data_IF_516341214224
#
_entry.id   IF_516341214224
#
_cell.length_a   1.000
_cell.length_b   1.000
_cell.length_c   1.000
_cell.angle_alpha   90.00
_cell.angle_beta   90.00
_cell.angle_gamma   90.00
#
_symmetry.space_group_name_H-M   'P 1'
#
loop_
_entity.id
_entity.type
_entity.pdbx_description
1 polymer ?
#
# COMPACT_ATOMS: atom_id res chain seq x y z
N UNK A 1 -16.15 -22.67 -10.35
CA UNK A 1 -15.95 -23.55 -9.38
C UNK A 1 -15.82 -24.80 -9.64
N UNK A 2 -14.33 -25.44 -9.58
CA UNK A 2 -14.40 -26.79 -10.42
C UNK A 2 -14.98 -27.71 -9.27
N UNK A 3 -15.74 -28.63 -9.54
CA UNK A 3 -16.19 -29.80 -8.58
C UNK A 3 -15.58 -31.10 -9.16
N UNK A 4 -15.11 -32.12 -8.11
CA UNK A 4 -14.79 -33.50 -8.31
C UNK A 4 -16.18 -34.15 -9.14
N UNK A 5 -15.79 -34.80 -10.23
CA UNK A 5 -16.44 -35.32 -11.08
C UNK A 5 -17.18 -36.52 -10.09
N UNK A 6 -16.51 -37.33 -9.23
CA UNK A 6 -17.17 -38.53 -8.25
C UNK A 6 -17.95 -38.13 -7.32
N UNK A 7 -19.15 -38.52 -7.33
CA UNK A 7 -20.29 -38.40 -6.29
C UNK A 7 -19.86 -38.72 -5.04
N UNK A 8 -18.99 -38.70 -4.93
CA UNK A 8 -18.21 -39.72 -3.59
C UNK A 8 -17.47 -38.54 -2.36
N UNK A 9 -16.33 -37.86 -3.72
CA UNK A 9 -15.01 -37.10 -3.34
C UNK A 9 -15.86 -35.72 -2.91
N UNK A 10 -16.99 -34.92 -3.45
CA UNK A 10 -17.60 -34.01 -2.60
C UNK A 10 -16.78 -32.40 -2.81
N UNK A 11 -15.40 -32.83 -3.16
CA UNK A 11 -14.31 -31.94 -3.15
C UNK A 11 -14.84 -30.56 -4.29
N UNK A 12 -14.48 -29.57 -3.88
CA UNK A 12 -14.64 -28.17 -4.36
C UNK A 12 -13.26 -27.41 -4.80
N UNK A 13 -12.74 -27.06 -5.84
CA UNK A 13 -11.39 -26.22 -6.49
C UNK A 13 -12.25 -24.86 -6.71
N UNK A 14 -12.18 -23.88 -5.95
CA UNK A 14 -12.26 -22.21 -6.35
C UNK A 14 -11.76 -21.95 -7.51
N UNK A 15 -11.84 -21.53 -8.83
CA UNK A 15 -11.31 -20.69 -9.72
C UNK A 15 -10.79 -19.87 -9.38
N UNK A 16 -11.22 -18.55 -8.93
CA UNK A 16 -10.91 -17.45 -8.77
C UNK A 16 -10.93 -17.11 -7.18
N UNK A 17 -10.45 -16.68 -6.46
CA UNK A 17 -10.36 -15.41 -5.24
C UNK A 17 -10.30 -14.05 -5.23
N UNK A 18 -11.40 -13.30 -4.79
CA UNK A 18 -11.29 -12.09 -4.71
C UNK A 18 -10.37 -11.77 -3.79
N UNK A 19 -9.91 -11.03 -3.77
CA UNK A 19 -8.79 -10.11 -3.30
C UNK A 19 -8.89 -8.68 -2.66
N UNK A 20 -8.48 -7.94 -1.70
CA UNK A 20 -8.90 -6.71 -1.72
C UNK A 20 -7.22 -6.17 -1.83
N UNK A 21 -6.80 -6.83 -2.87
CA UNK A 21 -5.56 -5.58 -3.78
C UNK A 21 -6.33 -5.00 -4.88
N UNK A 22 -5.70 -3.45 -4.86
CA UNK A 22 -6.48 -2.51 -5.75
C UNK A 22 -5.75 -2.45 -7.68
N UNK A 23 -6.21 -2.59 -8.53
CA UNK A 23 -5.82 -2.61 -9.65
C UNK A 23 -4.73 -1.38 -10.13
N UNK A 24 -3.62 -0.76 -10.45
CA UNK A 24 -3.18 0.19 -10.78
C UNK A 24 -3.45 0.86 -11.69
N UNK A 25 -4.72 0.78 -12.39
CA UNK A 25 -5.62 1.60 -13.60
C UNK A 25 -6.78 1.94 -13.36
N UNK A 26 -6.94 0.96 -12.44
CA UNK A 26 -9.15 1.16 -12.84
C UNK A 26 -9.26 1.10 -11.09
N UNK A 27 -8.03 1.15 -9.88
CA UNK A 27 -8.11 1.04 -8.58
C UNK A 27 -9.15 -0.01 -8.33
N UNK A 28 -10.32 -1.08 -9.59
CA UNK A 28 -10.88 -2.10 -8.83
C UNK A 28 -10.11 -3.44 -7.95
N UNK A 29 -11.25 -4.57 -7.72
CA UNK A 29 -10.36 -5.64 -6.87
C UNK A 29 -9.79 -6.54 -7.95
N UNK A 30 -8.68 -6.57 -7.34
CA UNK A 30 -8.02 -7.96 -8.29
C UNK A 30 -8.79 -9.38 -8.17
N UNK A 31 -9.10 -10.16 -9.00
CA UNK A 31 -9.04 -11.58 -8.85
C UNK A 31 -8.36 -12.14 -9.52
N UNK A 32 -7.45 -13.54 -7.69
CA UNK A 32 -6.25 -14.55 -8.24
C UNK A 32 -6.74 -15.35 -8.49
N UNK A 33 -5.82 -15.93 -9.47
CA UNK A 33 -6.21 -17.18 -10.38
C UNK A 33 -4.75 -18.20 -10.77
N UNK A 34 -4.86 -19.29 -10.29
CA UNK A 34 -3.99 -20.50 -10.23
C UNK A 34 -3.18 -20.73 -9.07
N UNK A 35 -2.44 -21.37 -9.12
CA UNK A 35 -2.04 -22.02 -8.25
C UNK A 35 -0.83 -22.20 -7.79
N UNK A 36 0.25 -22.45 -6.48
CA UNK A 36 1.36 -21.91 -6.20
C UNK A 36 1.86 -21.00 -6.69
N UNK A 37 3.06 -20.88 -7.06
CA UNK A 37 4.04 -19.64 -7.54
C UNK A 37 3.55 -19.16 -9.11
N UNK A 38 2.72 -20.13 -10.22
CA UNK A 38 2.07 -19.51 -11.48
C UNK A 38 0.62 -18.31 -10.92
N UNK A 39 0.58 -18.31 -9.53
CA UNK A 39 -0.41 -17.65 -9.25
C UNK A 39 -0.52 -15.75 -9.76
N UNK A 40 -1.58 -15.44 -10.36
CA UNK A 40 -1.86 -14.36 -11.16
C UNK A 40 -3.24 -13.53 -10.93
N UNK A 41 -2.80 -12.48 -10.84
CA UNK A 41 -3.82 -11.31 -10.71
C UNK A 41 -4.18 -10.70 -11.92
N UNK A 42 -5.67 -10.64 -11.68
CA UNK A 42 -6.54 -10.05 -13.06
C UNK A 42 -7.50 -9.17 -12.46
N UNK A 43 -7.80 -8.10 -13.51
CA UNK A 43 -8.65 -6.66 -12.90
C UNK A 43 -9.49 -7.21 -14.85
N UNK A 44 -10.87 -7.20 -14.10
CA UNK A 44 -11.60 -6.68 -15.29
C UNK A 44 -11.64 -5.64 -16.67
N UNK A 45 -10.70 -4.84 -16.38
CA UNK A 45 -10.11 -3.93 -16.77
C UNK A 45 -9.30 -4.34 -17.80
N UNK A 46 -8.32 -5.37 -17.88
CA UNK A 46 -7.25 -6.25 -18.58
C UNK A 46 -6.23 -6.35 -17.89
N UNK A 47 -5.61 -5.82 -16.86
CA UNK A 47 -4.41 -5.80 -16.20
C UNK A 47 -4.49 -7.20 -15.93
N UNK A 48 -3.36 -7.42 -15.93
CA UNK A 48 -2.50 -8.70 -15.44
C UNK A 48 -1.50 -8.77 -14.60
N UNK A 49 -0.90 -9.55 -13.35
CA UNK A 49 0.46 -9.21 -12.80
C UNK A 49 0.61 -10.41 -12.20
N UNK A 50 1.76 -11.04 -12.01
CA UNK A 50 2.08 -12.31 -11.59
C UNK A 50 2.11 -11.91 -9.93
N UNK A 51 1.77 -13.26 -9.11
CA UNK A 51 1.94 -12.18 -7.33
C UNK A 51 3.25 -11.89 -7.15
N UNK A 52 4.04 -12.80 -7.64
CA UNK A 52 5.51 -12.42 -7.15
C UNK A 52 5.93 -10.97 -7.66
N UNK A 53 5.41 -10.25 -8.81
CA UNK A 53 5.85 -9.09 -9.10
C UNK A 53 4.99 -8.14 -8.38
N UNK A 54 3.53 -8.54 -7.98
CA UNK A 54 3.02 -7.99 -7.15
C UNK A 54 3.22 -7.51 -5.52
N UNK A 55 4.10 -8.61 -5.32
CA UNK A 55 4.13 -8.63 -4.00
C UNK A 55 5.65 -7.49 -3.82
N UNK A 56 6.41 -8.06 -5.13
CA UNK A 56 7.91 -6.78 -5.31
C UNK A 56 6.84 -5.31 -5.22
N UNK A 57 6.28 -5.00 -5.85
CA UNK A 57 5.84 -3.90 -6.38
C UNK A 57 5.23 -3.13 -4.64
N UNK A 58 4.55 -3.97 -4.15
CA UNK A 58 3.87 -3.59 -2.36
C UNK A 58 4.89 -3.88 -1.48
N UNK A 59 5.78 -4.02 -1.78
CA UNK A 59 6.87 -3.96 -0.67
C UNK A 59 7.54 -2.95 -0.84
N UNK A 60 8.21 -2.57 -2.11
CA UNK A 60 8.75 -1.28 -2.10
C UNK A 60 7.67 0.01 -2.07
N UNK A 61 6.34 0.28 -2.71
CA UNK A 61 4.98 1.07 -2.16
C UNK A 61 5.08 1.62 0.11
N UNK A 62 5.21 0.33 0.67
CA UNK A 62 5.42 0.38 1.80
C UNK A 62 6.58 0.67 2.91
N UNK A 63 7.59 0.41 1.80
CA UNK A 63 8.88 0.78 2.97
C UNK A 63 8.97 2.61 2.75
N UNK A 64 8.86 3.34 1.61
CA UNK A 64 8.80 4.72 1.93
C UNK A 64 8.28 5.44 1.91
N UNK A 65 6.78 5.42 2.76
CA UNK A 65 5.60 6.17 2.81
C UNK A 65 5.48 5.92 4.66
N UNK A 66 5.65 7.21 4.96
CA UNK A 66 5.30 7.47 6.46
C UNK A 66 3.98 7.47 6.55
N UNK A 67 3.45 6.28 8.03
CA UNK A 67 1.71 6.46 8.16
C UNK A 67 1.24 7.68 8.36
N UNK A 68 -0.39 7.40 7.91
CA UNK A 68 -0.92 9.02 8.39
C UNK A 68 -0.53 9.06 10.59
N UNK A 69 -0.20 7.81 11.04
CA UNK A 69 -0.08 8.08 12.20
C UNK A 69 1.14 8.56 12.51
N UNK A 70 1.91 8.36 12.01
CA UNK A 70 3.65 8.61 11.57
C UNK A 70 3.49 10.57 11.35
N UNK A 71 2.89 11.09 10.27
CA UNK A 71 2.65 12.48 9.83
C UNK A 71 1.89 12.99 10.46
N UNK A 72 1.17 12.49 11.93
CA UNK A 72 0.00 13.05 12.71
C UNK A 72 0.66 13.22 14.14
N UNK A 73 1.22 11.90 14.21
CA UNK A 73 2.62 12.51 15.79
C UNK A 73 3.51 13.29 15.14
N UNK A 74 4.13 13.36 14.32
CA UNK A 74 5.34 14.24 13.80
C UNK A 74 4.83 15.97 13.50
N UNK A 75 3.40 15.99 13.19
CA UNK A 75 2.66 17.39 13.15
C UNK A 75 1.95 17.66 14.90
N UNK A 76 2.09 16.61 15.57
CA UNK A 76 1.46 16.94 16.73
C UNK A 76 2.75 17.27 17.42
N UNK A 77 4.11 16.92 17.14
CA UNK A 77 4.91 16.78 17.98
C UNK A 77 5.50 18.60 17.51
N UNK A 78 5.72 18.98 16.17
CA UNK A 78 5.90 20.47 16.04
C UNK A 78 4.94 21.74 16.70
N UNK A 79 3.99 20.97 17.29
CA UNK A 79 3.31 21.89 17.61
C UNK A 79 3.24 21.82 18.98
N UNK A 80 3.79 21.02 19.88
CA UNK A 80 4.32 21.25 20.96
C UNK A 80 5.15 21.98 21.67
N UNK A 81 4.70 23.39 22.44
CA UNK A 81 5.75 24.38 22.38
C UNK A 81 6.80 24.06 23.46
N UNK A 82 7.31 23.18 23.16
CA UNK A 82 8.64 22.58 23.88
C UNK A 82 10.02 23.40 23.23
N UNK A 83 9.82 24.91 23.33
CA UNK A 83 10.92 25.61 23.00
C UNK A 83 11.18 26.06 21.60
N UNK A 84 11.43 27.63 21.40
CA UNK A 84 11.53 28.16 19.94
C UNK A 84 12.90 26.95 19.32
N UNK A 85 12.65 26.08 18.12
CA UNK A 85 13.60 25.28 17.38
C UNK A 85 14.85 26.48 16.96
N UNK A 86 14.85 27.94 17.23
CA UNK A 86 16.08 28.60 16.63
C UNK A 86 16.05 29.77 17.46
N UNK A 87 16.47 30.23 18.84
CA UNK A 87 16.69 31.56 19.22
C UNK A 87 17.78 32.12 18.87
N UNK A 88 18.87 31.52 18.01
CA UNK A 88 20.13 31.75 16.97
C UNK A 88 19.70 32.56 16.06
N UNK A 89 18.41 31.74 14.98
CA UNK A 89 18.41 32.08 14.15
C UNK A 89 17.36 33.40 14.12
N UNK A 90 16.29 33.21 14.61
CA UNK A 90 15.49 34.15 15.04
C UNK A 90 16.01 35.69 15.72
N UNK A 91 16.93 35.76 16.48
CA UNK A 91 18.09 36.72 16.91
C UNK A 91 18.68 37.27 15.66
N UNK A 92 19.19 36.42 14.80
CA UNK A 92 20.21 36.54 13.72
C UNK A 92 19.26 37.41 12.79
N UNK A 93 18.07 37.26 12.40
CA UNK A 93 16.69 37.58 11.62
C UNK A 93 16.46 39.16 12.45
N UNK A 94 16.10 39.59 13.73
CA UNK A 94 15.59 40.18 14.44
C UNK A 94 16.89 41.38 14.22
N UNK A 95 18.03 41.11 14.46
CA UNK A 95 19.49 42.39 13.72
C UNK A 95 19.40 42.07 12.56
N UNK A 96 19.18 41.75 11.95
CA UNK A 96 18.97 42.22 10.16
C UNK A 96 18.59 43.70 9.59
N UNK A 97 18.78 44.67 10.09
CA UNK A 97 18.28 45.43 9.05
C UNK A 97 18.16 45.75 8.10
N UNK A 98 17.49 45.11 7.39
CA UNK A 98 16.93 45.88 5.81
C UNK A 98 16.79 47.11 5.27
N UNK A 99 17.77 47.72 4.55
CA UNK A 99 17.56 49.40 4.40
C UNK A 99 16.81 49.13 3.32
#
# INVERSE_FOLDING_TARGET
MLVCQDRECGYRKGVAKITNARCPNCHKKLELRGEGEGQIFICGCGHREKLSVFNERRKQETTGKASKTDVAQYMRAQKKPDAPFNPALAEALAKLKLK
#
